data_IF_631342606236
#
_entry.id   IF_631342606236
#
_cell.length_a   1.000
_cell.length_b   1.000
_cell.length_c   1.000
_cell.angle_alpha   90.00
_cell.angle_beta   90.00
_cell.angle_gamma   90.00
#
_symmetry.space_group_name_H-M   'P 1'
#
loop_
_entity.id
_entity.type
_entity.pdbx_description
1 polymer ?
#
# COMPACT_ATOMS: atom_id res chain seq x y z
N UNK A 1 14.14 -3.54 13.05
CA UNK A 1 13.26 -2.56 11.81
C UNK A 1 13.51 -1.34 11.83
N UNK A 2 13.83 -0.94 11.03
CA UNK A 2 13.99 0.83 11.19
C UNK A 2 12.47 1.18 11.36
N UNK A 3 12.07 2.39 11.76
CA UNK A 3 11.05 3.25 12.39
C UNK A 3 10.49 3.40 10.69
N UNK A 4 9.26 3.57 10.41
CA UNK A 4 9.00 4.50 8.94
C UNK A 4 9.42 5.28 8.75
N UNK A 5 9.40 6.09 7.75
CA UNK A 5 9.27 7.33 8.00
C UNK A 5 8.37 8.27 7.61
N UNK A 6 8.62 9.49 7.89
CA UNK A 6 7.45 10.76 7.88
C UNK A 6 6.77 10.25 6.32
N UNK A 7 5.00 10.76 6.82
CA UNK A 7 4.35 10.95 5.46
C UNK A 7 3.81 12.43 5.73
N UNK A 8 3.73 12.73 3.91
CA UNK A 8 3.77 14.05 3.91
C UNK A 8 2.57 14.27 3.18
N UNK A 9 1.49 13.37 2.64
CA UNK A 9 0.52 12.98 2.11
C UNK A 9 0.81 12.96 0.84
N UNK A 10 1.50 12.61 -0.03
CA UNK A 10 2.29 12.06 -1.14
C UNK A 10 1.39 10.46 -1.51
N UNK A 11 0.45 10.34 -2.72
CA UNK A 11 -0.45 9.69 -2.93
C UNK A 11 0.71 8.67 -3.70
N UNK A 12 1.30 8.87 -4.18
CA UNK A 12 2.62 8.39 -4.74
C UNK A 12 3.12 7.81 -3.85
N UNK A 13 3.53 7.86 -2.71
CA UNK A 13 4.28 7.42 -1.88
C UNK A 13 3.55 6.29 -0.87
N UNK A 14 2.48 6.27 -0.88
CA UNK A 14 1.56 6.19 0.31
C UNK A 14 1.31 4.59 0.35
N UNK A 15 1.19 3.52 -0.66
CA UNK A 15 1.01 2.44 -0.62
C UNK A 15 2.32 1.42 -0.32
N UNK A 16 3.75 2.16 -0.52
CA UNK A 16 5.15 1.60 -0.05
C UNK A 16 4.86 1.94 1.57
N UNK A 17 4.86 3.24 1.77
CA UNK A 17 4.70 3.92 3.23
C UNK A 17 3.89 3.36 4.43
N UNK A 18 2.38 2.98 3.65
CA UNK A 18 1.52 1.79 4.66
C UNK A 18 1.68 0.55 4.98
N UNK A 19 2.83 0.14 3.80
CA UNK A 19 3.34 -1.33 4.00
C UNK A 19 4.30 -1.22 4.90
N UNK A 20 5.44 -0.44 4.70
CA UNK A 20 6.44 -0.07 5.72
C UNK A 20 5.92 0.05 7.32
N UNK A 21 4.54 0.70 7.59
CA UNK A 21 3.99 1.24 8.57
C UNK A 21 3.17 -0.42 9.11
N UNK A 22 3.03 -1.45 8.18
CA UNK A 22 2.32 -2.38 8.54
C UNK A 22 3.10 -3.60 9.12
N UNK A 23 4.79 -3.49 8.23
CA UNK A 23 5.69 -4.39 8.49
C UNK A 23 6.58 -3.62 9.84
N UNK A 24 6.31 -2.76 10.16
CA UNK A 24 7.01 -2.24 11.62
C UNK A 24 6.05 -2.70 12.87
N UNK A 25 4.47 -2.82 12.85
CA UNK A 25 3.90 -3.52 13.74
C UNK A 25 3.34 -4.93 13.80
N UNK A 26 4.20 -6.09 13.04
CA UNK A 26 3.82 -7.16 12.16
C UNK A 26 5.65 -7.74 13.36
N UNK A 27 6.13 -6.98 13.68
CA UNK A 27 7.24 -7.19 14.55
C UNK A 27 6.97 -6.56 16.10
N UNK A 28 6.46 -5.99 16.49
CA UNK A 28 5.88 -4.87 17.27
C UNK A 28 4.90 -5.53 17.71
N UNK A 29 4.33 -6.63 17.66
CA UNK A 29 3.04 -7.23 18.06
C UNK A 29 2.42 -6.82 19.52
N UNK A 30 3.16 -6.30 20.37
CA UNK A 30 2.24 -5.87 22.04
C UNK A 30 1.43 -4.40 21.79
N UNK A 31 1.80 -3.92 21.09
CA UNK A 31 0.70 -2.61 20.75
C UNK A 31 -0.71 -2.82 20.40
N UNK A 32 -1.18 -1.92 21.54
CA UNK A 32 -2.74 -2.14 20.88
C UNK A 32 -3.27 -1.39 20.10
N UNK A 33 -4.35 -1.28 19.50
CA UNK A 33 -4.83 -0.65 18.20
C UNK A 33 -4.65 0.96 18.26
N UNK A 34 -4.96 1.67 19.56
CA UNK A 34 -4.72 2.80 19.51
C UNK A 34 -3.53 2.76 19.70
N UNK A 35 -2.53 2.12 20.67
CA UNK A 35 -0.92 3.14 20.03
C UNK A 35 -0.53 2.64 18.71
N UNK A 36 -0.92 1.61 17.45
CA UNK A 36 -0.19 1.64 16.58
C UNK A 36 -0.94 3.12 15.75
N UNK A 37 -2.25 3.40 15.65
CA UNK A 37 -3.21 4.53 15.69
C UNK A 37 -2.36 5.36 15.43
N UNK A 38 -2.04 6.08 16.73
CA UNK A 38 -1.29 7.07 17.35
C UNK A 38 0.05 7.25 16.64
N UNK A 39 1.37 6.20 17.06
CA UNK A 39 2.08 6.14 16.20
C UNK A 39 2.03 6.34 14.68
N UNK A 40 1.54 5.91 14.01
CA UNK A 40 1.14 6.30 12.77
C UNK A 40 0.50 7.87 12.52
N UNK A 41 -0.34 7.98 12.83
CA UNK A 41 -1.11 9.73 12.98
C UNK A 41 0.97 10.41 13.30
N UNK A 42 1.41 10.17 14.40
CA UNK A 42 2.67 10.93 14.61
C UNK A 42 4.30 11.24 13.73
N UNK A 43 3.95 9.90 12.48
CA UNK A 43 4.50 9.66 11.30
C UNK A 43 3.87 11.02 10.41
N UNK A 44 2.64 11.19 10.25
CA UNK A 44 2.01 11.53 9.49
C UNK A 44 2.07 13.38 9.96
N UNK A 45 3.33 13.78 9.76
CA UNK A 45 3.61 15.12 10.32
C UNK A 45 3.98 16.19 9.24
N UNK A 46 3.93 15.93 8.04
CA UNK A 46 4.13 16.66 7.36
C UNK A 46 2.86 17.10 6.05
N UNK A 47 3.00 18.13 5.34
CA UNK A 47 2.65 18.38 4.20
C UNK A 47 1.23 18.36 4.52
N UNK A 48 -0.23 17.30 3.70
CA UNK A 48 -1.44 17.71 3.68
C UNK A 48 -1.79 16.81 4.76
N UNK A 49 -0.89 15.75 5.21
CA UNK A 49 -1.19 14.91 6.05
C UNK A 49 -0.89 15.10 6.94
N UNK A 50 -0.24 16.39 7.57
CA UNK A 50 -0.20 16.86 9.53
C UNK A 50 -1.87 16.97 9.33
N UNK A 51 -2.44 18.00 8.51
CA UNK A 51 -3.82 18.20 8.88
C UNK A 51 -4.83 17.14 8.99
N UNK A 52 -4.82 16.01 7.93
CA UNK A 52 -5.50 15.11 7.83
C UNK A 52 -5.55 14.40 9.54
N UNK A 53 -4.60 13.59 9.71
CA UNK A 53 -3.82 13.04 10.68
C UNK A 53 -4.24 14.07 12.10
N UNK A 54 -4.29 15.47 12.19
CA UNK A 54 -5.05 16.07 12.81
C UNK A 54 -6.35 16.20 13.45
N UNK A 55 -7.33 15.81 12.12
CA UNK A 55 -8.50 15.96 12.38
C UNK A 55 -9.13 14.45 12.43
N UNK A 56 -8.37 13.44 11.71
CA UNK A 56 -8.90 12.04 12.15
C UNK A 56 -9.05 12.06 13.99
N UNK A 57 -7.85 12.18 14.51
CA UNK A 57 -7.71 12.16 16.06
C UNK A 57 -8.38 12.47 16.58
N UNK A 58 -9.03 13.94 16.31
CA UNK A 58 -9.93 14.87 16.81
C UNK A 58 -11.50 14.44 16.87
N UNK A 59 -11.98 13.62 15.34
CA UNK A 59 -12.93 12.69 15.50
C UNK A 59 -13.28 11.77 16.08
N UNK A 60 -11.76 10.84 16.07
CA UNK A 60 -12.08 9.50 17.08
C UNK A 60 -11.83 9.70 18.77
N UNK A 61 -10.98 11.15 19.15
CA UNK A 61 -11.22 11.33 20.44
C UNK A 61 -13.33 11.45 20.97
N UNK A 62 -13.91 12.48 19.89
CA UNK A 62 -14.75 13.06 20.15
C UNK A 62 -15.93 11.64 20.36
N UNK A 63 -15.57 10.52 19.03
CA UNK A 63 -16.26 9.26 19.65
C UNK A 63 -16.09 8.50 20.26
N UNK A 64 -15.22 8.46 20.99
CA UNK A 64 -14.55 7.50 21.93
C UNK A 64 -15.15 8.37 22.84
N UNK A 65 -14.99 9.37 23.57
CA UNK A 65 -16.15 10.39 24.49
C UNK A 65 -17.41 9.80 24.29
N UNK A 66 -17.99 10.01 23.36
CA UNK A 66 -19.63 10.25 23.24
C UNK A 66 -20.36 8.63 22.75
N UNK A 67 -19.51 7.78 22.63
CA UNK A 67 -20.14 6.35 21.92
C UNK A 67 -19.51 5.52 22.81
N UNK A 68 -18.12 6.14 23.68
CA UNK A 68 -17.86 4.52 24.28
C UNK A 68 -16.66 3.89 22.76
N UNK A 69 -16.77 4.23 21.96
CA UNK A 69 -16.04 3.45 20.71
C UNK A 69 -15.06 3.56 20.99
N UNK A 70 -14.19 2.04 20.15
CA UNK A 70 -12.95 2.12 20.68
C UNK A 70 -11.98 2.61 19.13
N UNK A 71 -10.91 2.79 19.57
CA UNK A 71 -9.66 3.18 18.21
C UNK A 71 -10.28 1.72 17.59
N UNK A 72 -10.00 1.33 16.45
CA UNK A 72 -9.84 0.41 15.45
C UNK A 72 -9.10 0.63 14.71
N UNK A 73 -8.05 -0.23 14.41
CA UNK A 73 -6.75 -0.35 13.40
C UNK A 73 -7.50 -0.63 12.10
N UNK A 74 -8.32 -1.42 11.18
CA UNK A 74 -8.98 -1.85 10.65
C UNK A 74 -10.01 -0.71 9.81
N UNK A 75 -10.72 0.13 10.74
CA UNK A 75 -10.98 1.46 10.27
C UNK A 75 -10.68 2.24 9.82
N UNK A 76 -9.09 2.90 10.65
CA UNK A 76 -8.29 3.62 10.22
C UNK A 76 -7.65 3.25 9.10
N UNK A 77 -7.24 2.21 8.90
CA UNK A 77 -6.72 1.72 7.60
C UNK A 77 -7.48 2.06 6.59
N UNK A 78 -8.51 1.91 6.83
CA UNK A 78 -9.86 2.55 5.10
C UNK A 78 -9.61 3.58 5.14
N UNK A 79 -10.19 4.66 5.90
CA UNK A 79 -9.97 6.05 6.27
C UNK A 79 -8.28 6.74 5.54
N UNK A 80 -7.50 5.82 5.89
CA UNK A 80 -6.52 6.20 5.01
C UNK A 80 -6.23 5.99 3.27
N UNK A 81 -6.73 5.01 2.96
CA UNK A 81 -6.93 4.20 1.78
C UNK A 81 -7.52 5.08 1.08
N UNK A 82 -8.82 5.68 1.71
CA UNK A 82 -10.20 6.84 0.89
C UNK A 82 -9.09 7.99 0.56
N UNK A 83 -8.02 8.09 1.54
CA UNK A 83 -7.69 9.84 1.42
C UNK A 83 -6.81 9.61 0.48
N UNK A 84 -5.52 8.51 0.63
CA UNK A 84 -4.78 8.95 0.41
C UNK A 84 -4.05 7.82 -0.75
N UNK A 85 -4.89 6.85 -0.74
CA UNK A 85 -4.67 5.64 -1.83
C UNK A 85 -4.49 6.37 -3.32
N UNK A 86 -3.92 5.87 -4.27
CA UNK A 86 -3.55 6.66 -5.91
C UNK A 86 -5.29 6.02 -6.45
N UNK A 87 -6.03 6.49 -6.86
CA UNK A 87 -7.26 6.48 -7.15
C UNK A 87 -7.46 4.87 -8.30
N UNK A 88 -6.74 4.68 -8.99
CA UNK A 88 -6.12 3.20 -10.06
C UNK A 88 -5.11 2.50 -9.89
N UNK A 89 -3.90 2.38 -8.63
CA UNK A 89 -3.14 1.55 -8.65
C UNK A 89 -2.96 0.50 -9.54
N UNK A 90 -3.85 -0.10 -9.34
CA UNK A 90 -3.80 -1.81 -9.77
C UNK A 90 -4.08 -1.22 -11.29
N UNK A 91 -5.61 -0.63 -11.94
CA UNK A 91 -5.54 -0.39 -13.41
C UNK A 91 -4.02 0.10 -14.24
N UNK A 92 -3.35 0.97 -13.14
CA UNK A 92 -1.60 1.77 -13.86
C UNK A 92 -0.99 0.31 -14.14
N UNK A 93 -1.04 -0.15 -12.98
CA UNK A 93 -0.18 -1.90 -12.72
C UNK A 93 -0.24 -2.48 -14.00
N UNK A 94 -1.68 -3.11 -14.18
CA UNK A 94 -2.10 -3.71 -15.53
C UNK A 94 -1.46 -3.29 -16.92
N UNK A 95 -1.84 -1.44 -16.85
CA UNK A 95 -0.79 -0.61 -18.17
C UNK A 95 0.36 -0.93 -17.64
N UNK A 96 1.18 -0.59 -16.99
CA UNK A 96 2.45 -1.15 -17.23
C UNK A 96 2.80 -2.42 -16.91
N UNK A 97 2.38 -3.89 -16.73
CA UNK A 97 2.41 -4.83 -17.05
C UNK A 97 2.91 -4.90 -18.65
N UNK A 98 1.27 -4.56 -19.56
CA UNK A 98 1.48 -4.59 -20.91
C UNK A 98 2.01 -3.47 -21.55
N UNK A 99 2.76 -2.42 -21.37
CA UNK A 99 3.77 -1.79 -21.67
C UNK A 99 5.27 -2.26 -21.71
N UNK A 100 5.23 -3.00 -20.39
CA UNK A 100 6.41 -3.52 -20.15
C UNK A 100 7.26 -3.98 -21.15
N UNK A 101 8.88 -3.77 -21.48
CA UNK A 101 9.27 -4.12 -22.43
C UNK A 101 10.89 -4.59 -21.84
N UNK A 102 11.41 -5.78 -22.45
CA UNK A 102 12.81 -5.84 -22.15
C UNK A 102 13.80 -5.22 -22.32
N UNK A 103 14.01 -5.14 -24.30
CA UNK A 103 14.74 -4.36 -24.27
C UNK A 103 16.23 -4.71 -24.02
N UNK A 104 16.98 -3.46 -23.40
CA UNK A 104 18.54 -3.96 -22.93
C UNK A 104 18.73 -4.43 -21.72
N UNK A 105 17.37 -4.57 -20.91
CA UNK A 105 17.13 -4.87 -19.57
C UNK A 105 18.16 -6.30 -19.50
N UNK A 106 18.68 -6.02 -18.29
CA UNK A 106 19.01 -7.54 -17.93
C UNK A 106 17.83 -8.57 -17.69
N UNK A 107 17.79 -9.93 -17.92
CA UNK A 107 16.78 -10.55 -17.98
C UNK A 107 16.24 -10.62 -16.34
N UNK A 108 17.08 -11.15 -15.72
CA UNK A 108 16.58 -11.20 -14.09
C UNK A 108 15.80 -9.88 -13.25
N UNK A 109 16.53 -8.40 -13.38
CA UNK A 109 16.21 -7.26 -13.52
C UNK A 109 14.53 -7.49 -14.25
N UNK A 110 14.64 -7.50 -15.23
CA UNK A 110 13.22 -7.57 -15.99
C UNK A 110 11.98 -8.55 -15.52
N UNK A 111 13.07 -9.49 -15.20
CA UNK A 111 11.98 -10.87 -14.30
C UNK A 111 11.23 -10.61 -12.89
N UNK A 112 12.50 -9.66 -12.40
CA UNK A 112 11.81 -8.99 -11.21
C UNK A 112 11.02 -7.86 -11.47
N UNK A 113 11.02 -6.99 -12.15
CA UNK A 113 9.87 -6.60 -12.19
C UNK A 113 8.20 -6.40 -12.84
N UNK A 114 8.48 -7.62 -13.66
CA UNK A 114 7.19 -8.31 -14.37
C UNK A 114 7.00 -9.04 -12.71
N UNK A 115 7.00 -9.80 -12.34
CA UNK A 115 6.96 -10.25 -11.05
C UNK A 115 6.27 -9.18 -10.06
N UNK A 116 6.90 -8.20 -9.66
CA UNK A 116 6.15 -6.93 -8.81
C UNK A 116 4.90 -6.49 -9.34
N UNK A 117 4.79 -5.98 -10.42
CA UNK A 117 3.92 -5.35 -11.71
C UNK A 117 2.66 -6.25 -11.57
N UNK A 118 2.53 -7.67 -11.52
CA UNK A 118 1.57 -8.89 -11.06
C UNK A 118 1.65 -8.64 -9.90
N UNK A 119 2.26 -8.43 -8.42
CA UNK A 119 1.03 -8.38 -7.36
C UNK A 119 0.37 -7.17 -7.27
N UNK A 120 1.17 -5.82 -7.79
CA UNK A 120 0.01 -4.74 -7.70
C UNK A 120 -0.65 -4.80 -8.37
N UNK A 121 -1.31 -5.54 -9.47
CA UNK A 121 -2.30 -5.64 -10.62
C UNK A 121 -3.54 -6.50 -9.98
N UNK A 122 -3.05 -7.64 -8.21
CA UNK A 122 -3.71 -8.66 -8.53
C UNK A 122 -3.52 -9.80 -8.53
N UNK A 123 -2.05 -10.62 -9.27
CA UNK A 123 -1.64 -11.30 -9.40
C UNK A 123 -1.39 -11.96 -8.60
N UNK A 124 -0.93 -11.44 -7.38
CA UNK A 124 -0.14 -12.16 -6.48
C UNK A 124 -0.47 -13.58 -5.84
N UNK A 125 -1.62 -14.36 -6.58
CA UNK A 125 -2.00 -15.55 -6.14
C UNK A 125 -2.21 -16.53 -7.06
N UNK A 126 -2.34 -16.05 -8.39
CA UNK A 126 -2.81 -16.89 -9.59
C UNK A 126 -2.61 -18.33 -9.38
N UNK A 127 -3.74 -19.13 -9.48
CA UNK A 127 -3.78 -20.66 -9.77
C UNK A 127 -2.74 -21.05 -11.16
N UNK A 128 -2.07 -21.91 -11.06
CA UNK A 128 -1.60 -22.79 -11.94
C UNK A 128 -2.47 -23.19 -12.80
N UNK A 129 -2.42 -22.51 -14.36
CA UNK A 129 -3.13 -23.65 -15.12
C UNK A 129 -4.64 -22.80 -15.49
N UNK A 130 -4.98 -21.61 -14.71
CA UNK A 130 -5.83 -20.71 -14.60
C UNK A 130 -5.32 -19.67 -16.44
N UNK A 131 -7.07 -19.31 -17.03
CA UNK A 131 -6.83 -18.25 -18.05
C UNK A 131 -6.30 -16.96 -17.89
N UNK A 132 -5.88 -17.07 -16.36
CA UNK A 132 -4.96 -15.34 -16.14
C UNK A 132 -3.96 -15.92 -15.98
N UNK A 133 -3.35 -17.29 -15.76
CA UNK A 133 -1.85 -17.37 -15.27
C UNK A 133 -1.43 -17.80 -17.29
N UNK A 134 -2.02 -18.30 -18.29
CA UNK A 134 -1.85 -18.17 -19.54
C UNK A 134 -1.77 -16.83 -20.35
N UNK A 135 -3.40 -15.95 -19.76
CA UNK A 135 -2.73 -14.34 -20.43
C UNK A 135 -1.04 -13.55 -19.71
N UNK A 136 -1.27 -13.63 -18.32
CA UNK A 136 0.14 -13.58 -17.87
C UNK A 136 1.71 -14.32 -18.46
N UNK A 137 1.19 -15.38 -19.06
CA UNK A 137 2.64 -16.23 -19.88
C UNK A 137 3.02 -15.65 -21.48
N UNK A 138 1.67 -15.10 -21.95
CA UNK A 138 1.48 -14.85 -22.88
C UNK A 138 1.97 -12.84 -22.76
N UNK A 139 1.41 -12.62 -22.33
CA UNK A 139 2.33 -11.45 -21.77
C UNK A 139 3.75 -10.75 -21.81
N UNK A 140 4.10 -11.79 -20.32
CA UNK A 140 5.63 -12.05 -20.32
C UNK A 140 6.88 -12.41 -21.64
N UNK A 141 6.04 -13.30 -22.53
CA UNK A 141 6.58 -13.48 -23.81
C UNK A 141 6.70 -12.76 -24.82
N UNK A 142 5.38 -11.88 -25.00
CA UNK A 142 5.42 -10.31 -25.83
C UNK A 142 6.42 -9.33 -25.34
N UNK A 143 6.27 -9.37 -24.00
CA UNK A 143 7.19 -8.14 -23.31
C UNK A 143 8.86 -8.54 -23.65
N UNK A 144 9.16 -10.02 -23.55
CA UNK A 144 10.78 -10.38 -23.35
C UNK A 144 11.57 -9.80 -25.01
N UNK A 145 10.59 -9.67 -25.99
CA UNK A 145 11.19 -8.99 -26.94
C UNK A 145 12.45 -8.25 -27.17
#
# INVERSE_FOLDING_TARGET
IPKPQAFSGDKSAFTDWLQHVQMYFSFYSNCTEKERILITLSLMNQGYANTWSSAYYRKEEAKSIVAGTKFDWDEFVCALKESFAPINETGLAHTRLRELKQGNTLTDQFVTTFEQLMVEAGYGSVEDGSTDADHLIDTLKANAN
#
